data_IF_288769604484
#
_entry.id   IF_288769604484
#
_cell.length_a   1.000
_cell.length_b   1.000
_cell.length_c   1.000
_cell.angle_alpha   90.00
_cell.angle_beta   90.00
_cell.angle_gamma   90.00
#
_symmetry.space_group_name_H-M   'P 1'
#
loop_
_entity.id
_entity.type
_entity.pdbx_description
1 polymer ?
#
# COMPACT_ATOMS: atom_id res chain seq x y z
N UNK A 1 -12.82 37.54 37.59
CA UNK A 1 -12.79 36.00 36.77
C UNK A 1 -11.19 35.61 36.39
N UNK A 2 -10.02 35.77 37.29
CA UNK A 2 -9.92 34.02 38.24
C UNK A 2 -9.29 33.05 37.19
N UNK A 3 -8.17 33.19 37.65
CA UNK A 3 -7.00 32.19 36.78
C UNK A 3 -7.50 31.30 36.08
N UNK A 4 -8.33 30.38 36.67
CA UNK A 4 -8.80 28.81 35.96
C UNK A 4 -9.56 29.16 34.83
N UNK A 5 -9.87 30.37 34.35
CA UNK A 5 -11.01 30.52 33.07
C UNK A 5 -9.78 30.70 31.87
N UNK A 6 -8.64 31.58 32.38
CA UNK A 6 -7.50 32.06 31.30
C UNK A 6 -7.02 30.67 31.33
N UNK A 7 -6.43 29.83 32.19
CA UNK A 7 -5.84 28.36 31.92
C UNK A 7 -6.69 27.52 31.15
N UNK A 8 -7.81 27.25 31.21
CA UNK A 8 -8.77 26.35 30.55
C UNK A 8 -8.87 27.10 28.91
N UNK A 9 -9.00 28.28 28.69
CA UNK A 9 -8.74 28.85 27.55
C UNK A 9 -6.92 28.62 26.98
N UNK A 10 -6.01 28.64 27.62
CA UNK A 10 -5.06 28.26 27.19
C UNK A 10 -4.58 27.02 26.91
N UNK A 11 -5.27 26.35 27.75
CA UNK A 11 -5.64 24.45 27.71
C UNK A 11 -5.83 24.14 26.38
N UNK A 12 -7.04 24.66 25.81
CA UNK A 12 -8.26 24.61 24.84
C UNK A 12 -7.42 25.24 23.53
N UNK A 13 -6.38 26.05 23.30
CA UNK A 13 -5.92 26.15 22.69
C UNK A 13 -4.65 25.81 22.25
N UNK A 14 -3.86 25.36 22.96
CA UNK A 14 -2.84 24.21 22.95
C UNK A 14 -3.77 23.06 22.20
N UNK A 15 -4.50 22.50 22.95
CA UNK A 15 -5.14 21.08 22.25
C UNK A 15 -5.85 21.58 20.77
N UNK A 16 -6.39 22.74 20.31
CA UNK A 16 -6.87 22.67 19.22
C UNK A 16 -5.52 23.10 17.97
N UNK A 17 -4.26 23.27 18.99
CA UNK A 17 -3.53 24.01 17.97
C UNK A 17 -2.31 22.05 17.31
N UNK A 18 -2.22 21.80 18.86
CA UNK A 18 -1.78 20.27 18.24
C UNK A 18 -2.75 19.12 17.60
N UNK A 19 -4.05 19.60 17.61
CA UNK A 19 -4.90 18.61 16.71
C UNK A 19 -5.33 18.88 15.75
N UNK A 20 -4.95 20.44 15.12
CA UNK A 20 -5.60 21.04 14.06
C UNK A 20 -4.25 20.91 13.02
N UNK A 21 -2.96 20.34 13.55
CA UNK A 21 -1.94 20.27 12.81
C UNK A 21 -1.90 19.00 11.87
N UNK A 22 -2.91 17.70 12.39
CA UNK A 22 -3.20 16.52 11.76
C UNK A 22 -4.50 16.49 10.80
N UNK A 23 -5.14 17.51 10.80
CA UNK A 23 -6.28 17.62 9.81
C UNK A 23 -5.97 18.53 8.66
N UNK A 24 -4.66 19.29 8.92
CA UNK A 24 -4.24 19.85 7.91
C UNK A 24 -3.45 19.61 6.73
N UNK A 25 -2.57 18.45 6.93
CA UNK A 25 -1.87 17.88 6.42
C UNK A 25 -2.39 16.96 5.84
N UNK A 26 -3.28 16.02 5.96
CA UNK A 26 -4.40 14.93 5.23
C UNK A 26 -5.23 15.33 4.88
N UNK A 27 -5.68 16.25 3.31
CA UNK A 27 -6.58 16.69 2.54
C UNK A 27 -7.76 15.79 2.72
N UNK A 28 -8.29 16.05 3.40
CA UNK A 28 -9.60 15.08 3.25
C UNK A 28 -10.74 14.84 2.16
N UNK A 29 -10.25 16.17 1.59
CA UNK A 29 -11.00 16.10 0.47
C UNK A 29 -10.75 14.89 -0.52
N UNK A 30 -9.44 14.70 -0.81
CA UNK A 30 -8.60 14.06 -1.88
C UNK A 30 -9.55 12.27 -1.40
N UNK A 31 -9.18 12.11 -0.02
CA UNK A 31 -9.36 10.69 0.38
C UNK A 31 -10.92 10.05 -0.04
N UNK A 32 -12.04 11.92 0.29
CA UNK A 32 -13.29 11.10 -0.23
C UNK A 32 -13.87 11.56 -1.68
N UNK A 33 -12.73 12.38 -2.82
CA UNK A 33 -12.98 12.86 -3.71
C UNK A 33 -12.75 10.80 -4.34
N UNK A 34 -11.82 10.07 -4.31
CA UNK A 34 -11.17 9.02 -4.37
C UNK A 34 -12.54 7.69 -3.92
N UNK A 35 -13.46 8.24 -3.19
CA UNK A 35 -14.49 7.22 -2.25
C UNK A 35 -15.33 7.52 -3.14
N UNK A 36 -15.71 8.54 -3.57
CA UNK A 36 -17.16 8.76 -4.73
C UNK A 36 -16.42 8.48 -6.19
N UNK A 37 -15.64 8.93 -6.40
CA UNK A 37 -15.17 8.20 -7.92
C UNK A 37 -15.54 6.31 -7.60
N UNK A 38 -14.66 5.79 -6.91
CA UNK A 38 -15.22 4.16 -6.72
C UNK A 38 -16.58 3.86 -6.74
N UNK A 39 -17.54 4.65 -5.83
CA UNK A 39 -19.50 4.42 -5.85
C UNK A 39 -19.63 5.27 -6.88
N UNK A 40 -19.25 6.52 -7.88
CA UNK A 40 -19.56 6.76 -8.96
C UNK A 40 -19.33 5.62 -10.36
N UNK A 41 -18.41 5.33 -10.53
CA UNK A 41 -17.72 3.83 -11.26
C UNK A 41 -18.77 2.72 -11.23
N UNK A 42 -19.55 2.55 -12.34
CA UNK A 42 -20.12 1.03 -12.04
C UNK A 42 -18.80 0.42 -12.22
N UNK A 43 -18.67 -1.03 -11.25
CA UNK A 43 -17.72 -1.86 -11.38
C UNK A 43 -18.23 -2.48 -12.49
N UNK A 44 -18.00 -2.23 -13.65
CA UNK A 44 -17.88 -3.60 -14.75
C UNK A 44 -17.52 -4.60 -14.37
N UNK A 45 -18.06 -5.53 -13.85
CA UNK A 45 -17.47 -6.74 -13.48
C UNK A 45 -16.55 -7.24 -14.06
N UNK A 46 -15.64 -6.70 -13.62
CA UNK A 46 -14.35 -7.73 -14.20
C UNK A 46 -14.46 -8.70 -13.18
N UNK A 47 -14.61 -10.01 -13.92
CA UNK A 47 -14.65 -11.13 -13.58
C UNK A 47 -13.59 -11.21 -12.60
N UNK A 48 -13.81 -11.53 -11.85
CA UNK A 48 -12.45 -11.55 -10.47
C UNK A 48 -11.97 -13.20 -10.36
N UNK A 49 -11.26 -13.30 -11.46
CA UNK A 49 -10.55 -13.96 -11.51
C UNK A 49 -9.95 -14.23 -10.02
N UNK A 50 -10.70 -15.01 -9.17
CA UNK A 50 -9.46 -15.00 -7.85
C UNK A 50 -8.86 -16.06 -8.54
N UNK A 51 -7.31 -15.24 -8.33
CA UNK A 51 -6.02 -15.64 -8.87
C UNK A 51 -5.57 -16.02 -7.52
N UNK A 52 -6.05 -17.63 -7.34
CA UNK A 52 -5.89 -18.51 -6.55
C UNK A 52 -4.09 -17.96 -6.00
N UNK A 53 -3.92 -17.68 -4.48
CA UNK A 53 -2.52 -17.60 -4.30
C UNK A 53 -1.99 -18.71 -4.30
N UNK A 54 -0.54 -18.52 -4.94
CA UNK A 54 0.15 -19.66 -5.10
C UNK A 54 0.67 -20.05 -3.89
N UNK A 55 0.35 -21.02 -3.24
CA UNK A 55 1.01 -22.08 -2.18
C UNK A 55 1.72 -22.47 -2.47
N UNK A 56 2.98 -22.15 -2.00
CA UNK A 56 4.11 -22.63 -2.32
C UNK A 56 4.26 -23.81 -0.82
N UNK A 57 4.34 -25.16 -0.88
CA UNK A 57 4.50 -25.84 -0.14
C UNK A 57 5.77 -26.24 0.48
N UNK A 58 5.99 -25.93 1.52
CA UNK A 58 7.70 -26.16 1.63
C UNK A 58 7.80 -27.54 1.97
N UNK A 59 9.12 -28.23 1.31
CA UNK A 59 9.19 -29.44 0.86
C UNK A 59 9.79 -29.71 2.22
N UNK A 60 9.60 -31.43 2.22
CA UNK A 60 9.79 -32.18 4.05
C UNK A 60 11.28 -32.29 3.60
N UNK A 61 12.07 -32.48 4.95
CA UNK A 61 13.30 -32.83 4.67
C UNK A 61 13.95 -34.41 4.14
N UNK A 62 13.07 -34.83 3.85
CA UNK A 62 13.43 -35.90 3.02
C UNK A 62 13.40 -35.86 1.79
N UNK A 63 12.35 -35.09 1.12
CA UNK A 63 12.45 -34.93 -0.65
C UNK A 63 13.21 -33.54 -0.59
N UNK A 64 13.79 -32.47 0.26
CA UNK A 64 14.98 -32.07 0.12
C UNK A 64 16.21 -32.97 -0.48
N UNK A 65 16.35 -34.07 0.73
CA UNK A 65 17.85 -34.69 0.46
C UNK A 65 18.11 -35.43 -1.09
N UNK A 66 17.10 -35.91 -1.24
CA UNK A 66 16.76 -36.68 -2.38
C UNK A 66 16.49 -36.03 -3.49
N UNK A 67 16.30 -34.82 -3.40
CA UNK A 67 16.29 -33.66 -4.46
C UNK A 67 17.31 -33.46 -6.03
N UNK A 68 17.26 -34.39 -6.59
CA UNK A 68 18.62 -33.97 -7.41
C UNK A 68 19.08 -32.17 -7.71
N UNK A 69 20.70 -32.59 -6.98
CA UNK A 69 21.70 -31.02 -7.15
C UNK A 69 20.65 -30.81 -8.66
N UNK A 70 20.17 -29.57 -8.82
CA UNK A 70 20.00 -29.18 -10.12
C UNK A 70 21.48 -28.54 -10.84
N UNK A 71 22.10 -28.89 -11.60
CA UNK A 71 23.33 -28.01 -12.19
C UNK A 71 22.83 -26.59 -12.28
N UNK A 72 23.84 -26.09 -12.21
CA UNK A 72 24.07 -24.25 -12.53
C UNK A 72 22.69 -23.65 -12.97
N UNK A 73 21.96 -22.93 -12.95
CA UNK A 73 21.29 -22.22 -13.70
C UNK A 73 22.35 -20.86 -14.85
N UNK A 74 22.26 -21.39 -15.95
CA UNK A 74 23.33 -20.28 -16.20
C UNK A 74 22.32 -18.61 -16.45
N UNK A 75 22.64 -17.86 -15.59
CA UNK A 75 22.10 -16.70 -15.83
C UNK A 75 22.61 -15.90 -17.07
N UNK A 76 21.65 -16.07 -18.13
CA UNK A 76 21.68 -15.38 -19.10
C UNK A 76 21.26 -14.12 -19.36
N UNK A 77 22.21 -12.72 -19.59
CA UNK A 77 21.58 -11.72 -19.89
C UNK A 77 20.26 -11.54 -20.39
N UNK A 78 19.36 -11.46 -20.07
CA UNK A 78 17.84 -11.24 -20.79
C UNK A 78 17.67 -9.79 -20.60
N UNK A 79 17.72 -8.98 -22.12
CA UNK A 79 17.51 -7.91 -22.43
C UNK A 79 16.14 -7.15 -22.23
N UNK A 80 16.16 -6.77 -21.51
CA UNK A 80 14.12 -5.83 -21.12
C UNK A 80 13.67 -5.35 -21.54
N UNK A 81 12.73 -6.03 -21.92
CA UNK A 81 10.94 -5.95 -22.71
C UNK A 81 11.18 -4.17 -23.37
N UNK A 82 11.84 -3.30 -22.86
CA UNK A 82 11.55 -1.96 -23.17
C UNK A 82 12.94 -1.83 -23.70
N UNK A 83 13.92 -2.58 -23.87
CA UNK A 83 15.38 -2.37 -24.42
C UNK A 83 15.26 -1.46 -26.01
N UNK A 84 14.62 -2.42 -26.70
CA UNK A 84 14.24 -1.82 -28.06
C UNK A 84 13.07 -0.74 -28.80
N UNK A 85 12.42 0.02 -27.38
CA UNK A 85 11.40 0.68 -27.28
C UNK A 85 12.27 2.10 -28.17
N UNK A 86 11.73 2.64 -29.19
CA UNK A 86 12.00 3.83 -29.34
C UNK A 86 11.84 4.68 -28.28
N UNK A 87 12.51 5.59 -27.85
CA UNK A 87 12.07 6.60 -26.75
C UNK A 87 11.74 7.83 -27.87
N UNK A 88 10.33 8.36 -28.22
CA UNK A 88 9.88 9.00 -28.95
C UNK A 88 9.16 10.53 -27.83
#
# INVERSE_FOLDING_TARGET
>A
MSARVNLFLLLSALLSALTGIGGSARQPQLAQAVAQEKVARPVAAARVVLLARPVQALASLVHAAAAPMTRGWALLPAEPAFAGRRRE
#
